data_IF_886578633878
#
_entry.id   IF_886578633878
#
_cell.length_a   1.000
_cell.length_b   1.000
_cell.length_c   1.000
_cell.angle_alpha   90.00
_cell.angle_beta   90.00
_cell.angle_gamma   90.00
#
_symmetry.space_group_name_H-M   'P 1'
#
loop_
_entity.id
_entity.type
_entity.pdbx_description
1 polymer ?
#
# COMPACT_ATOMS: atom_id res chain seq x y z
N UNK A 1 15.20 -5.69 -15.64
CA UNK A 1 13.74 -5.54 -15.18
C UNK A 1 13.81 -5.10 -14.05
N UNK A 2 12.56 -4.14 -13.88
CA UNK A 2 11.98 -3.40 -12.63
C UNK A 2 10.54 -3.63 -12.67
N UNK A 3 10.27 -3.41 -11.00
CA UNK A 3 8.85 -3.46 -10.30
C UNK A 3 8.47 -2.15 -11.04
N UNK A 4 6.98 -2.62 -11.80
CA UNK A 4 5.92 -1.54 -12.54
C UNK A 4 5.11 -1.05 -11.41
N UNK A 5 3.98 -1.80 -10.80
CA UNK A 5 2.66 -2.23 -9.98
C UNK A 5 2.55 -3.15 -9.30
N UNK A 6 1.74 -3.20 -8.56
CA UNK A 6 0.60 -4.15 -7.16
C UNK A 6 -0.59 -3.20 -8.38
N UNK A 7 -1.98 -4.86 -8.31
CA UNK A 7 -2.73 -4.15 -8.72
C UNK A 7 -4.07 -4.91 -7.95
N UNK A 8 -4.60 -4.25 -7.14
CA UNK A 8 -5.89 -4.56 -6.36
C UNK A 8 -7.02 -4.39 -6.85
N UNK A 9 -8.03 -5.15 -6.38
CA UNK A 9 -9.88 -5.11 -7.12
C UNK A 9 -10.08 -4.62 -6.36
N UNK A 10 -11.02 -3.37 -6.50
CA UNK A 10 -11.85 -2.57 -5.37
C UNK A 10 -13.01 -2.49 -6.05
N UNK A 11 -13.52 -2.47 -4.56
CA UNK A 11 -15.30 -2.47 -4.76
C UNK A 11 -15.52 -0.76 -4.46
N UNK A 12 -15.22 0.09 -4.01
CA UNK A 12 -15.56 1.49 -3.70
C UNK A 12 -14.42 2.19 -4.21
N UNK A 13 -14.46 2.58 -5.31
CA UNK A 13 -13.11 3.27 -6.47
C UNK A 13 -13.20 4.57 -5.06
N UNK A 14 -14.13 5.65 -4.96
CA UNK A 14 -14.12 6.58 -4.24
C UNK A 14 -13.55 6.81 -2.80
N UNK A 15 -13.79 5.88 -1.92
CA UNK A 15 -13.22 5.39 -0.80
C UNK A 15 -11.92 5.20 -1.17
N UNK A 16 -11.36 4.39 -2.08
CA UNK A 16 -9.87 4.11 -1.93
C UNK A 16 -9.03 5.22 -2.28
N UNK A 17 -9.37 5.94 -3.52
CA UNK A 17 -8.90 7.11 -3.64
C UNK A 17 -9.27 8.07 -2.49
N UNK A 18 -9.79 8.64 -1.68
CA UNK A 18 -9.61 9.63 -0.68
C UNK A 18 -9.07 8.45 0.23
N UNK A 19 -8.66 7.58 0.54
CA UNK A 19 -7.68 6.59 1.74
C UNK A 19 -6.23 6.86 0.98
N UNK A 20 -5.79 6.41 -0.73
CA UNK A 20 -4.55 6.84 -1.04
C UNK A 20 -4.16 8.19 -1.29
N UNK A 21 -5.04 8.70 -2.03
CA UNK A 21 -4.72 10.38 -2.09
C UNK A 21 -4.67 10.86 -1.13
N UNK A 22 -5.74 11.15 -0.65
CA UNK A 22 -5.92 12.60 0.61
C UNK A 22 -5.27 11.48 1.82
N UNK A 23 -4.87 10.41 2.18
CA UNK A 23 -4.63 9.84 3.27
C UNK A 23 -2.94 9.33 3.14
N UNK A 24 -2.82 8.99 2.54
CA UNK A 24 -1.30 8.43 1.91
C UNK A 24 -0.81 9.90 1.58
N UNK A 25 -1.05 10.47 0.60
CA UNK A 25 -0.80 11.67 0.16
C UNK A 25 -0.17 11.21 -1.44
N UNK A 26 -0.17 9.99 -1.87
CA UNK A 26 -0.08 9.56 -3.37
C UNK A 26 -0.96 10.36 -4.47
N UNK A 27 -0.33 10.62 -5.75
CA UNK A 27 -1.10 11.23 -6.82
C UNK A 27 -2.00 10.48 -7.98
N UNK A 28 -2.67 10.77 -8.28
CA UNK A 28 -3.60 10.16 -8.70
C UNK A 28 -3.05 10.28 -10.10
N UNK A 29 -2.43 9.62 -11.19
CA UNK A 29 -2.10 9.64 -12.10
C UNK A 29 -2.69 9.79 -13.48
N UNK A 30 -3.29 8.40 -13.58
CA UNK A 30 -4.24 8.60 -15.23
C UNK A 30 -5.55 7.71 -14.65
N UNK A 31 -6.36 7.98 -15.44
CA UNK A 31 -7.66 6.65 -15.67
C UNK A 31 -7.56 5.87 -16.97
N UNK A 32 -7.96 4.59 -16.80
CA UNK A 32 -8.59 4.13 -17.91
C UNK A 32 -9.62 3.34 -17.77
N UNK A 33 -10.70 3.32 -19.20
CA UNK A 33 -11.71 3.37 -19.52
C UNK A 33 -12.28 2.30 -20.55
N UNK A 34 -13.21 1.68 -20.35
CA UNK A 34 -14.39 0.47 -21.13
C UNK A 34 -14.00 1.35 -22.06
N UNK A 35 -14.23 0.17 -23.46
CA UNK A 35 -15.25 0.71 -24.68
C UNK A 35 -16.51 1.96 -24.61
N UNK A 36 -17.21 1.28 -23.69
CA UNK A 36 -18.54 1.65 -23.38
C UNK A 36 -18.46 3.31 -22.58
N UNK A 37 -17.37 3.92 -22.28
CA UNK A 37 -16.59 4.65 -21.34
C UNK A 37 -16.80 4.86 -19.90
N UNK A 38 -17.08 3.48 -19.32
CA UNK A 38 -17.29 3.42 -17.90
C UNK A 38 -15.91 3.52 -17.52
N UNK A 39 -15.48 3.58 -16.36
CA UNK A 39 -14.45 3.69 -15.54
C UNK A 39 -14.08 2.44 -15.24
N UNK A 40 -12.35 1.84 -15.73
CA UNK A 40 -12.16 0.27 -15.52
C UNK A 40 -11.17 0.43 -14.90
N UNK A 41 -9.94 1.34 -14.41
CA UNK A 41 -8.93 1.58 -14.00
C UNK A 41 -8.71 2.69 -13.18
N UNK A 42 -8.25 2.87 -11.99
CA UNK A 42 -7.45 4.02 -11.63
C UNK A 42 -6.02 4.02 -11.80
N UNK A 43 -4.88 4.24 -11.75
CA UNK A 43 -3.42 4.15 -11.66
C UNK A 43 -3.02 5.79 -10.79
N UNK A 44 -2.50 5.09 -9.31
CA UNK A 44 -2.00 6.37 -8.42
C UNK A 44 -0.30 5.84 -8.41
N UNK A 45 -0.02 7.21 -8.48
CA UNK A 45 2.04 7.22 -8.35
C UNK A 45 1.82 7.30 -6.87
N UNK A 46 3.01 6.19 -7.01
CA UNK A 46 3.65 5.85 -5.31
C UNK A 46 5.02 6.72 -5.32
N UNK A 47 6.04 6.15 -6.91
CA UNK A 47 7.25 6.83 -6.56
C UNK A 47 7.59 6.65 -8.21
N UNK A 48 9.24 6.82 -8.26
CA UNK A 48 9.54 6.39 -9.70
C UNK A 48 9.49 5.23 -10.25
N UNK A 49 8.70 5.74 -11.36
CA UNK A 49 7.90 4.83 -12.07
C UNK A 49 7.42 3.33 -11.28
N UNK A 50 6.73 3.22 -10.47
CA UNK A 50 5.60 2.34 -9.70
C UNK A 50 4.33 3.29 -9.25
N UNK A 51 3.48 2.34 -9.73
CA UNK A 51 2.07 2.45 -9.45
C UNK A 51 1.13 1.65 -8.20
N UNK A 52 0.36 2.10 -7.61
CA UNK A 52 -0.90 1.10 -7.46
C UNK A 52 -1.65 1.14 -8.41
N UNK A 53 -2.36 0.01 -8.73
CA UNK A 53 -3.65 0.16 -10.34
C UNK A 53 -4.81 -0.58 -9.40
N UNK A 54 -5.59 0.59 -9.16
CA UNK A 54 -6.70 0.33 -8.17
C UNK A 54 -8.02 -0.40 -9.97
N UNK A 55 -8.34 -1.62 -10.14
CA UNK A 55 -9.61 -2.22 -11.06
C UNK A 55 -10.68 -2.17 -10.41
N UNK A 56 -10.97 -1.88 -11.03
CA UNK A 56 -12.94 -1.53 -10.13
C UNK A 56 -13.57 -3.17 -10.43
N UNK A 57 -15.20 -3.41 -10.05
CA UNK A 57 -15.58 -4.54 -10.31
C UNK A 57 -15.23 -5.32 -9.17
N UNK A 58 -14.55 -4.64 -7.90
CA UNK A 58 -14.41 -6.12 -7.03
C UNK A 58 -16.35 -6.42 -6.10
N UNK A 59 -16.18 -7.14 -5.59
CA UNK A 59 -17.39 -7.53 -4.56
C UNK A 59 -16.73 -8.02 -3.58
N UNK A 60 -17.34 -8.80 -2.98
CA UNK A 60 -17.00 -8.99 -1.18
C UNK A 60 -15.79 -10.11 -1.06
N UNK A 61 -14.69 -9.61 -0.08
CA UNK A 61 -13.72 -10.45 0.17
C UNK A 61 -13.93 -11.82 0.16
N UNK A 62 -13.41 -13.14 -0.21
CA UNK A 62 -13.45 -14.58 0.41
C UNK A 62 -13.48 -14.74 1.43
N UNK A 63 -14.20 -15.77 2.00
CA UNK A 63 -14.25 -16.08 3.27
C UNK A 63 -13.11 -16.68 4.17
N UNK A 64 -11.84 -17.25 2.70
CA UNK A 64 -10.59 -17.96 3.25
C UNK A 64 -9.54 -17.37 3.09
N UNK A 65 -9.64 -16.16 3.59
CA UNK A 65 -8.82 -14.56 3.04
C UNK A 65 -7.68 -14.98 4.52
N UNK A 66 -6.88 -15.83 5.06
CA UNK A 66 -6.37 -15.96 6.33
C UNK A 66 -5.09 -15.90 6.17
N UNK A 67 -4.15 -15.99 7.17
CA UNK A 67 -2.83 -15.66 6.84
C UNK A 67 -2.10 -16.65 6.69
N UNK A 68 -2.56 -17.99 6.51
CA UNK A 68 -2.07 -19.21 5.62
C UNK A 68 -2.77 -19.36 4.41
N UNK A 69 -3.38 -18.39 4.03
CA UNK A 69 -3.50 -18.73 2.23
C UNK A 69 -2.83 -18.11 1.47
N UNK A 70 -2.48 -19.04 0.27
CA UNK A 70 -1.61 -18.72 -0.79
C UNK A 70 -2.06 -17.25 -1.74
N UNK A 71 -0.77 -16.70 -1.70
CA UNK A 71 -0.60 -15.36 -2.85
C UNK A 71 0.09 -14.40 -2.30
N UNK A 72 -0.94 -13.13 -2.37
CA UNK A 72 0.03 -12.01 -2.04
C UNK A 72 -0.57 -11.73 -0.48
N UNK A 73 0.42 -11.13 0.61
CA UNK A 73 0.46 -11.25 1.73
C UNK A 73 -0.33 -10.31 2.40
N UNK A 74 0.63 -9.18 1.95
CA UNK A 74 0.68 -8.00 2.13
C UNK A 74 1.58 -6.70 0.84
N UNK A 75 1.46 -5.45 0.57
CA UNK A 75 2.24 -4.55 0.14
C UNK A 75 2.78 -3.89 1.11
N UNK A 76 4.48 -3.29 0.88
CA UNK A 76 5.43 -2.53 1.77
C UNK A 76 5.66 -1.46 0.93
N UNK A 77 5.32 -0.06 2.01
CA UNK A 77 5.73 1.13 1.29
C UNK A 77 7.04 1.51 2.29
N UNK A 78 8.23 1.63 1.88
CA UNK A 78 9.56 2.46 2.49
C UNK A 78 9.65 4.06 2.85
N UNK A 79 9.36 4.11 4.25
CA UNK A 79 9.63 5.36 4.39
C UNK A 79 10.97 5.77 5.01
N UNK A 80 11.09 7.35 5.09
CA UNK A 80 12.40 7.29 5.58
C UNK A 80 12.50 7.45 7.27
N UNK A 81 11.36 8.30 8.08
CA UNK A 81 11.08 8.50 9.20
C UNK A 81 9.67 7.74 9.59
N UNK A 82 9.79 6.53 10.19
CA UNK A 82 8.40 5.70 10.61
C UNK A 82 7.74 6.48 11.43
N UNK A 83 7.88 7.19 12.79
CA UNK A 83 7.69 7.74 13.52
C UNK A 83 6.46 8.77 13.12
N UNK A 84 7.36 9.95 12.15
CA UNK A 84 6.45 11.17 11.35
C UNK A 84 5.82 10.97 10.46
N UNK A 85 5.88 9.70 9.86
CA UNK A 85 5.06 9.01 8.83
C UNK A 85 3.89 8.71 9.68
N UNK A 86 4.14 7.89 10.67
CA UNK A 86 2.95 7.51 11.28
C UNK A 86 2.12 8.05 12.04
N UNK A 87 2.39 9.68 12.32
CA UNK A 87 1.67 10.57 12.98
C UNK A 87 1.00 11.27 11.99
N UNK A 88 1.75 11.81 10.58
CA UNK A 88 1.12 12.56 9.48
C UNK A 88 0.21 11.74 9.09
N UNK A 89 -0.02 10.67 9.12
CA UNK A 89 -1.04 9.11 8.45
C UNK A 89 -2.32 9.69 9.36
N UNK A 90 -1.73 9.45 10.71
CA UNK A 90 -3.02 9.28 11.87
C UNK A 90 -3.54 10.67 11.70
N UNK A 91 -3.01 11.97 11.29
CA UNK A 91 -3.57 13.16 11.50
C UNK A 91 -4.20 13.68 10.08
N UNK A 92 -4.31 12.90 9.63
CA UNK A 92 -5.67 12.43 8.22
C UNK A 92 -6.53 11.30 8.79
N UNK A 93 -6.60 10.92 9.71
CA UNK A 93 -7.80 9.90 9.60
C UNK A 93 -7.18 8.47 9.29
N UNK A 94 -5.91 8.10 9.48
CA UNK A 94 -5.58 6.98 8.49
C UNK A 94 -5.40 6.24 9.98
N UNK A 95 -6.00 4.78 10.41
CA UNK A 95 -5.98 4.23 11.47
C UNK A 95 -4.84 2.98 11.18
N UNK A 96 -4.25 2.72 12.22
CA UNK A 96 -2.93 1.41 12.51
C UNK A 96 -3.55 0.50 12.78
N UNK A 97 -3.25 -0.69 12.54
CA UNK A 97 -3.69 -1.97 13.38
C UNK A 97 -2.39 -2.12 14.29
N UNK A 98 -1.36 -1.55 14.34
CA UNK A 98 -0.19 -2.20 15.12
C UNK A 98 0.76 -0.69 16.01
N UNK A 99 1.36 -0.82 16.70
CA UNK A 99 2.18 0.25 16.96
C UNK A 99 3.35 0.00 16.31
N UNK A 100 4.24 1.07 16.22
CA UNK A 100 5.73 0.71 15.44
C UNK A 100 6.50 -0.31 16.42
N UNK A 101 7.07 -1.81 15.79
CA UNK A 101 8.03 -2.88 16.45
C UNK A 101 8.86 -2.38 15.74
N UNK A 102 10.34 -3.44 16.23
CA UNK A 102 11.29 -4.34 15.55
C UNK A 102 11.45 -5.06 14.57
N UNK A 103 11.28 -5.51 13.51
CA UNK A 103 11.10 -6.66 12.48
C UNK A 103 12.28 -7.55 12.76
N UNK A 104 11.68 -8.60 12.54
CA UNK A 104 13.03 -9.75 12.83
C UNK A 104 14.11 -9.21 11.40
N UNK A 105 13.84 -8.75 10.37
CA UNK A 105 14.79 -8.10 9.08
C UNK A 105 15.76 -6.70 9.94
N UNK A 106 15.43 -6.47 11.53
CA UNK A 106 16.10 -5.34 11.86
C UNK A 106 15.87 -4.08 11.27
N UNK A 107 14.54 -4.43 11.08
CA UNK A 107 13.97 -2.95 10.34
C UNK A 107 12.42 -2.36 11.75
N UNK A 108 12.69 -1.30 11.41
CA UNK A 108 10.84 -0.43 12.08
C UNK A 108 9.82 -0.70 11.34
N UNK A 109 8.86 -1.32 11.63
CA UNK A 109 7.75 -1.94 11.18
C UNK A 109 6.06 -1.27 11.73
N UNK A 110 5.63 -1.17 11.01
CA UNK A 110 4.12 -0.69 11.59
C UNK A 110 3.06 -1.17 10.28
N UNK A 111 1.93 -1.70 10.53
CA UNK A 111 0.78 -2.73 10.17
C UNK A 111 -0.08 -1.77 10.08
N UNK A 112 -0.95 -1.91 8.82
CA UNK A 112 -2.35 -1.00 8.70
C UNK A 112 -3.55 -1.87 7.77
N UNK A 113 -4.37 -1.67 7.22
CA UNK A 113 -5.02 -1.90 6.31
C UNK A 113 -6.16 -0.89 5.75
N UNK A 114 -5.76 -1.29 4.68
CA UNK A 114 -7.24 -0.24 3.82
C UNK A 114 -8.45 -0.03 3.68
N UNK A 115 -9.02 0.70 3.37
CA UNK A 115 -10.71 0.29 3.48
C UNK A 115 -11.70 -0.85 3.21
N UNK A 116 -11.25 -1.30 2.54
CA UNK A 116 -10.94 -2.79 1.70
C UNK A 116 -10.45 -3.95 2.33
N UNK A 117 -9.79 -3.88 3.16
CA UNK A 117 -8.86 -4.94 4.02
C UNK A 117 -7.75 -5.38 3.26
N UNK A 118 -6.97 -4.59 2.46
CA UNK A 118 -5.95 -5.12 2.14
C UNK A 118 -5.05 -4.40 3.27
N UNK A 119 -3.93 -5.59 3.49
CA UNK A 119 -2.68 -5.21 4.12
C UNK A 119 -1.48 -4.46 4.02
N UNK A 120 -1.70 -3.62 4.48
CA UNK A 120 -0.16 -2.56 4.22
C UNK A 120 0.83 -2.69 5.20
N UNK A 121 2.25 -2.69 4.96
CA UNK A 121 3.22 -2.49 6.02
C UNK A 121 4.06 -1.10 5.70
N UNK A 122 4.00 -0.65 6.53
CA UNK A 122 5.15 0.71 6.53
C UNK A 122 6.67 0.26 7.00
N UNK A 123 7.84 0.61 6.47
CA UNK A 123 8.52 0.10 7.02
C UNK A 123 9.67 1.44 6.59
N UNK A 124 10.53 1.64 7.84
CA UNK A 124 11.80 1.97 8.04
C UNK A 124 12.86 1.22 7.57
N UNK A 125 13.82 1.14 6.92
CA UNK A 125 14.78 0.65 6.56
C UNK A 125 15.78 0.76 7.94
N UNK A 126 16.42 -0.08 8.41
CA UNK A 126 17.47 0.10 9.53
C UNK A 126 18.88 0.35 9.06
N UNK A 127 19.71 1.00 9.06
CA UNK A 127 21.46 1.00 8.97
C UNK A 127 22.00 -0.42 9.38
N UNK A 128 21.49 -1.00 10.39
CA UNK A 128 22.31 -2.03 10.24
C UNK A 128 21.43 -3.59 10.09
N UNK A 129 20.21 -3.43 9.22
CA UNK A 129 19.44 -4.40 8.81
C UNK A 129 19.92 -5.19 6.99
N UNK A 130 19.63 -6.50 7.01
CA UNK A 130 20.42 -7.13 6.07
C UNK A 130 20.04 -6.22 4.10
N UNK A 131 18.58 -5.60 4.51
CA UNK A 131 17.98 -4.42 3.17
C UNK A 131 19.79 -3.67 3.33
N UNK A 132 19.65 -2.71 4.02
CA UNK A 132 20.83 -1.54 4.15
C UNK A 132 22.32 -2.13 3.62
N UNK A 133 22.35 -3.69 4.12
CA UNK A 133 23.68 -4.12 4.06
C UNK A 133 23.99 -4.75 2.33
N UNK A 134 22.85 -4.90 1.81
CA UNK A 134 22.71 -5.50 0.41
C UNK A 134 22.45 -4.39 -0.70
N UNK A 135 21.78 -3.61 -0.47
CA UNK A 135 21.53 -2.03 -1.13
C UNK A 135 23.25 -0.95 -0.82
N UNK A 136 23.85 -1.38 -0.12
CA UNK A 136 25.28 -1.00 -0.22
C UNK A 136 26.38 -1.30 -1.07
N UNK A 137 25.83 -2.14 -1.74
CA UNK A 137 26.94 -3.29 -2.61
C UNK A 137 27.08 -2.72 -3.94
#
# INVERSE_FOLDING_TARGET
>A
MKFGHNAIRVKDIDVMLRYYVNGFGFEEAFRIFNDDSSLRIVYVHISNGQYLELCLGGGDRPKFDDAASLGHRHMAFIVDDLVKTKSELESRGIVFDSDIMNSRDHNLAAYLFDPEGNKIELVQVGSGSPHAKFESH
#
